data_IF_827810055659
#
_entry.id   IF_827810055659
#
_cell.length_a   1.000
_cell.length_b   1.000
_cell.length_c   1.000
_cell.angle_alpha   90.00
_cell.angle_beta   90.00
_cell.angle_gamma   90.00
#
_symmetry.space_group_name_H-M   'P 1'
#
loop_
_entity.id
_entity.type
_entity.pdbx_description
1 polymer ?
#
# COMPACT_ATOMS: atom_id res chain seq x y z
N UNK A 1 -21.88 24.61 -0.01
CA UNK A 1 -21.81 26.18 0.03
C UNK A 1 -20.80 26.00 1.28
N UNK A 2 -20.86 25.79 2.17
CA UNK A 2 -19.78 25.60 3.62
C UNK A 2 -18.62 25.16 3.55
N UNK A 3 -18.58 23.79 2.55
CA UNK A 3 -16.98 23.69 2.32
C UNK A 3 -16.31 24.90 1.52
N UNK A 4 -17.26 25.38 0.43
CA UNK A 4 -16.69 26.63 -0.41
C UNK A 4 -15.78 28.03 0.14
N UNK A 5 -16.84 28.14 1.53
CA UNK A 5 -16.12 29.38 2.11
C UNK A 5 -15.02 29.15 3.39
N UNK A 6 -14.63 27.81 3.13
CA UNK A 6 -13.52 26.91 3.85
C UNK A 6 -12.20 27.23 3.13
N UNK A 7 -12.45 27.41 2.27
CA UNK A 7 -11.52 28.15 0.58
C UNK A 7 -10.61 29.12 0.65
N UNK A 8 -11.41 29.96 1.09
CA UNK A 8 -11.48 31.72 1.04
C UNK A 8 -11.63 32.19 2.46
N UNK A 9 -10.54 32.65 2.40
CA UNK A 9 -10.58 33.23 4.18
C UNK A 9 -9.48 34.57 4.10
N UNK A 10 -9.44 35.20 2.94
CA UNK A 10 -9.21 36.23 2.91
C UNK A 10 -8.15 36.22 1.08
N UNK A 11 -8.22 37.89 0.59
CA UNK A 11 -7.35 38.09 -0.41
C UNK A 11 -5.92 37.18 -0.55
N UNK A 12 -5.41 36.97 0.60
CA UNK A 12 -3.74 36.90 0.65
C UNK A 12 -3.25 35.08 1.14
N UNK A 13 -4.53 34.59 1.54
CA UNK A 13 -4.40 33.52 1.78
C UNK A 13 -5.58 32.31 1.04
N UNK A 14 -5.01 31.92 0.39
CA UNK A 14 -5.86 30.92 -0.16
C UNK A 14 -5.51 28.95 -0.05
N UNK A 15 -6.48 28.33 0.52
CA UNK A 15 -5.97 26.86 1.36
C UNK A 15 -5.71 26.25 -0.12
N UNK A 16 -6.49 26.67 -1.24
CA UNK A 16 -6.59 25.92 -2.47
C UNK A 16 -5.15 26.14 -3.15
N UNK A 17 -4.21 27.45 -3.19
CA UNK A 17 -3.23 27.80 -4.13
C UNK A 17 -2.19 26.75 -3.20
N UNK A 18 -2.44 26.73 -1.64
CA UNK A 18 -1.18 25.87 -0.83
C UNK A 18 -1.15 24.71 -0.81
N UNK A 19 -2.70 23.76 -1.25
CA UNK A 19 -2.52 22.92 -1.40
C UNK A 19 -2.29 22.25 -3.03
N UNK A 20 -2.21 23.41 -4.03
CA UNK A 20 -1.87 23.36 -5.33
C UNK A 20 -0.68 23.45 -5.25
N UNK A 21 0.31 24.48 -4.32
CA UNK A 21 1.72 24.04 -4.41
C UNK A 21 2.23 23.23 -3.59
N UNK A 22 1.71 22.41 -2.67
CA UNK A 22 1.91 21.24 -1.97
C UNK A 22 1.86 19.70 -2.91
N UNK A 23 0.93 19.98 -3.74
CA UNK A 23 0.74 19.06 -4.62
C UNK A 23 1.54 19.16 -5.81
N UNK A 24 2.03 20.18 -6.42
CA UNK A 24 3.12 19.99 -6.91
C UNK A 24 4.75 19.94 -6.66
N UNK A 25 5.10 20.66 -5.38
CA UNK A 25 6.47 20.35 -4.57
C UNK A 25 6.24 18.34 -4.27
N UNK A 26 4.82 18.13 -4.59
CA UNK A 26 4.95 16.23 -4.11
C UNK A 26 4.90 15.82 -5.44
N UNK A 27 4.97 16.39 -6.45
CA UNK A 27 4.87 15.34 -8.12
C UNK A 27 6.29 14.34 -8.16
N UNK A 28 7.36 14.33 -7.56
CA UNK A 28 7.95 13.60 -7.57
C UNK A 28 7.50 12.11 -6.73
N UNK A 29 6.85 11.94 -6.08
CA UNK A 29 5.89 11.16 -5.47
C UNK A 29 4.76 10.53 -6.36
N UNK A 30 4.87 11.31 -7.22
CA UNK A 30 4.07 11.10 -8.52
C UNK A 30 2.25 11.96 -7.82
N UNK A 31 2.50 12.39 -6.89
CA UNK A 31 1.07 13.24 -6.20
C UNK A 31 1.23 14.66 -7.72
N UNK A 32 0.35 13.91 -8.67
CA UNK A 32 0.24 15.09 -9.58
C UNK A 32 -0.73 16.16 -8.81
N UNK A 33 -1.07 17.45 -9.31
CA UNK A 33 -2.13 17.98 -9.19
C UNK A 33 -3.33 17.69 -9.99
N UNK A 34 -4.38 17.52 -9.02
CA UNK A 34 -5.69 16.49 -9.78
C UNK A 34 -5.87 15.06 -10.02
N UNK A 35 -4.61 14.85 -9.73
CA UNK A 35 -4.63 12.86 -9.03
C UNK A 35 -4.99 12.92 -7.77
N UNK A 36 -4.87 13.45 -7.00
CA UNK A 36 -4.80 13.39 -5.63
C UNK A 36 -6.16 14.19 -5.06
N UNK A 37 -6.89 13.38 -4.01
CA UNK A 37 -8.25 13.67 -3.98
C UNK A 37 -7.99 14.82 -2.68
N UNK A 38 -8.43 15.74 -3.28
CA UNK A 38 -8.52 16.97 -2.32
C UNK A 38 -9.14 17.03 -0.99
N UNK A 39 -10.50 16.05 -0.71
CA UNK A 39 -10.41 15.81 0.66
C UNK A 39 -9.01 14.80 1.52
N UNK A 40 -8.56 14.34 0.82
CA UNK A 40 -7.63 13.21 1.77
C UNK A 40 -6.79 14.39 2.08
N UNK A 41 -6.32 15.68 1.03
CA UNK A 41 -5.50 16.53 1.50
C UNK A 41 -5.97 17.54 2.99
N UNK A 42 -7.38 17.79 2.55
CA UNK A 42 -8.08 18.35 3.97
C UNK A 42 -8.10 17.67 4.80
N UNK A 43 -8.20 16.33 5.21
CA UNK A 43 -8.30 15.46 5.95
C UNK A 43 -6.88 15.49 7.09
N UNK A 44 -6.23 15.47 6.27
CA UNK A 44 -4.72 15.49 6.56
C UNK A 44 -4.38 17.15 7.70
N UNK A 45 -4.74 17.79 6.66
CA UNK A 45 -4.52 19.39 7.56
C UNK A 45 -5.49 18.83 8.69
N UNK A 46 -6.53 18.76 8.44
CA UNK A 46 -7.40 18.62 9.54
C UNK A 46 -7.08 17.98 10.82
N UNK A 47 -6.82 16.69 10.79
CA UNK A 47 -5.96 15.62 11.57
C UNK A 47 -4.73 16.59 11.91
N UNK A 48 -4.21 17.39 11.79
CA UNK A 48 -2.67 17.94 12.26
C UNK A 48 -2.94 19.07 12.92
N UNK A 49 -3.88 19.99 12.20
CA UNK A 49 -4.24 21.35 12.91
C UNK A 49 -5.34 21.40 14.32
N UNK A 50 -6.53 20.50 14.28
CA UNK A 50 -7.55 20.05 14.69
C UNK A 50 -7.35 18.64 15.46
N UNK A 51 -7.15 17.51 14.91
CA UNK A 51 -6.76 16.44 15.55
C UNK A 51 -8.02 15.49 15.25
N UNK A 52 -9.00 16.17 14.25
CA UNK A 52 -10.10 15.42 13.53
C UNK A 52 -10.00 15.40 11.92
N UNK A 53 -10.32 13.99 11.58
CA UNK A 53 -9.57 13.74 10.25
C UNK A 53 -11.54 14.23 9.58
N UNK A 54 -12.24 15.17 10.18
CA UNK A 54 -13.37 16.03 9.21
C UNK A 54 -12.63 17.07 8.72
N UNK A 55 -12.78 17.03 7.30
CA UNK A 55 -12.83 18.46 6.40
C UNK A 55 -13.25 19.82 7.49
N UNK A 56 -14.30 19.39 7.52
CA UNK A 56 -15.30 20.51 8.07
C UNK A 56 -14.89 20.98 9.72
N UNK A 57 -14.17 20.38 10.26
CA UNK A 57 -13.66 20.50 11.47
C UNK A 57 -12.57 21.74 11.00
N UNK A 58 -11.77 21.85 9.88
CA UNK A 58 -11.11 23.47 9.88
C UNK A 58 -11.83 24.90 9.90
N UNK A 59 -13.20 24.40 9.85
CA UNK A 59 -14.04 25.64 9.83
C UNK A 59 -13.71 26.25 10.71
N UNK A 60 -13.53 25.73 12.25
CA UNK A 60 -13.49 26.22 13.29
C UNK A 60 -12.04 26.97 13.34
N UNK A 61 -10.99 27.02 12.90
CA UNK A 61 -10.15 27.61 13.09
C UNK A 61 -9.71 28.53 12.38
N UNK A 62 -9.26 30.26 12.67
CA UNK A 62 -8.82 30.87 11.73
C UNK A 62 -7.89 30.83 10.48
N UNK A 63 -7.93 32.16 9.97
CA UNK A 63 -7.30 31.66 8.48
C UNK A 63 -6.26 31.86 8.70
N UNK A 64 -5.83 33.01 9.81
CA UNK A 64 -4.13 33.00 10.28
C UNK A 64 -3.46 32.20 10.92
N UNK A 65 -4.68 31.37 11.98
CA UNK A 65 -4.02 29.86 12.72
C UNK A 65 -3.61 29.17 11.61
N UNK A 66 -4.32 29.05 10.81
CA UNK A 66 -4.07 27.90 9.91
C UNK A 66 -2.93 28.18 9.19
N UNK A 67 -2.36 29.53 8.36
CA UNK A 67 -1.70 29.79 7.78
C UNK A 67 -0.16 29.63 8.85
N UNK A 68 -0.06 30.05 9.85
CA UNK A 68 0.76 30.28 10.72
C UNK A 68 1.36 28.79 11.22
N UNK A 69 0.68 27.43 10.52
CA UNK A 69 0.59 26.08 11.28
C UNK A 69 1.01 25.50 9.94
N UNK A 70 0.70 26.11 8.96
CA UNK A 70 0.81 25.82 7.59
C UNK A 70 1.79 24.32 7.12
N UNK A 71 3.21 24.94 7.68
CA UNK A 71 3.91 24.37 7.51
C UNK A 71 4.55 22.54 8.36
N UNK A 72 3.83 22.68 9.38
CA UNK A 72 3.05 21.38 10.45
C UNK A 72 2.51 20.18 9.36
N UNK A 73 1.22 20.80 8.60
CA UNK A 73 0.91 20.44 7.61
C UNK A 73 1.40 19.27 6.28
N UNK A 74 2.61 20.31 5.83
CA UNK A 74 3.16 19.96 4.65
C UNK A 74 4.34 19.06 5.24
N UNK A 75 5.11 19.11 6.62
CA UNK A 75 5.84 18.42 7.05
C UNK A 75 5.21 16.99 7.22
N UNK A 76 4.15 17.06 7.70
CA UNK A 76 3.04 15.77 8.41
C UNK A 76 3.05 14.62 6.64
N UNK A 77 2.69 15.71 6.04
CA UNK A 77 2.40 14.95 4.56
C UNK A 77 3.94 14.14 3.81
N UNK A 78 4.62 14.81 3.90
CA UNK A 78 6.18 14.87 3.26
C UNK A 78 6.75 13.49 3.93
N UNK A 79 6.74 13.61 5.44
CA UNK A 79 7.63 12.46 6.55
C UNK A 79 6.54 11.47 6.54
N UNK A 80 4.85 11.49 6.41
CA UNK A 80 4.79 10.39 6.34
C UNK A 80 4.76 9.69 4.55
N UNK A 81 4.75 10.50 3.24
CA UNK A 81 5.03 9.67 1.87
C UNK A 81 6.64 9.23 2.33
N UNK A 82 7.48 9.82 2.94
CA UNK A 82 8.66 9.42 2.85
C UNK A 82 8.96 7.67 3.95
N UNK A 83 8.43 7.84 4.83
CA UNK A 83 7.91 6.64 6.01
C UNK A 83 7.31 5.45 5.10
N UNK A 84 6.28 5.74 3.89
CA UNK A 84 5.71 4.87 3.54
C UNK A 84 6.55 4.71 2.19
N UNK A 85 7.22 5.52 1.21
CA UNK A 85 8.17 4.64 0.20
C UNK A 85 9.53 3.67 0.87
N UNK A 86 10.37 4.42 1.84
CA UNK A 86 10.97 3.43 2.28
C UNK A 86 10.75 2.45 3.20
N UNK A 87 9.89 2.05 3.91
CA UNK A 87 8.91 0.89 4.77
C UNK A 87 8.25 -0.09 3.98
N UNK A 88 7.79 0.23 2.69
CA UNK A 88 6.27 -0.66 1.96
C UNK A 88 6.98 -0.58 0.24
N UNK A 89 7.88 0.14 0.00
CA UNK A 89 8.23 0.34 -1.16
C UNK A 89 7.06 0.71 -2.43
N UNK A 90 6.24 1.50 -1.71
CA UNK A 90 5.06 2.47 -2.59
C UNK A 90 5.77 3.70 -3.21
N UNK A 91 5.22 3.82 -4.76
CA UNK A 91 5.95 4.91 -5.51
C UNK A 91 5.04 5.92 -5.91
N UNK A 92 3.60 5.27 -5.58
CA UNK A 92 2.87 6.70 -5.97
C UNK A 92 1.30 6.17 -4.59
N UNK A 93 0.91 7.33 -3.89
CA UNK A 93 -0.18 7.33 -3.55
C UNK A 93 -1.33 5.74 -3.76
N UNK A 94 -1.59 6.16 -4.95
CA UNK A 94 -2.43 5.01 -5.88
C UNK A 94 -2.00 3.48 -5.48
N UNK A 95 -0.98 3.12 -5.37
CA UNK A 95 -0.41 1.77 -4.92
C UNK A 95 -0.92 1.66 -3.44
N UNK A 96 -0.93 2.46 -2.65
CA UNK A 96 -1.60 1.81 -1.13
C UNK A 96 -3.04 1.38 -1.46
N UNK A 97 -3.19 0.25 -0.94
CA UNK A 97 -4.55 -0.21 -0.57
C UNK A 97 -5.58 0.69 0.06
N UNK A 98 -5.31 1.29 1.17
CA UNK A 98 -6.14 2.96 1.10
C UNK A 98 -5.04 4.22 1.47
N UNK A 99 -5.58 4.97 0.39
CA UNK A 99 -4.99 6.69 0.41
C UNK A 99 -4.73 6.83 1.89
N UNK A 100 -6.44 6.85 2.58
CA UNK A 100 -6.48 7.27 3.67
C UNK A 100 -5.62 6.98 5.00
N UNK A 101 -4.50 6.19 4.54
CA UNK A 101 -3.57 5.82 5.47
C UNK A 101 -2.51 6.95 5.67
N UNK A 102 -2.65 7.82 4.82
CA UNK A 102 -1.76 9.37 5.20
C UNK A 102 -2.15 9.73 6.04
N UNK A 103 -3.40 9.93 6.01
CA UNK A 103 -3.63 10.79 7.25
C UNK A 103 -3.45 11.01 8.72
N UNK A 104 -3.27 9.15 9.34
CA UNK A 104 -2.82 9.58 10.57
C UNK A 104 -1.10 9.65 10.75
N UNK A 105 -0.79 9.29 9.35
CA UNK A 105 1.28 8.99 9.58
C UNK A 105 1.53 10.43 9.08
N UNK A 106 0.40 11.22 8.57
CA UNK A 106 0.90 13.04 8.48
C UNK A 106 0.62 13.65 10.24
N UNK A 107 -0.44 13.21 10.92
CA UNK A 107 -0.19 13.41 12.27
C UNK A 107 0.57 13.04 13.27
N UNK A 108 1.31 11.96 12.84
CA UNK A 108 2.54 11.53 13.62
C UNK A 108 3.97 12.26 13.22
N UNK A 109 3.65 13.17 11.56
CA UNK A 109 5.07 13.17 11.19
C UNK A 109 5.18 14.94 11.17
N UNK A 110 3.54 15.74 11.60
CA UNK A 110 3.58 17.61 11.63
C UNK A 110 4.42 17.84 12.92
N UNK A 111 5.36 18.71 12.23
CA UNK A 111 6.32 19.45 13.35
C UNK A 111 6.37 20.44 12.69
N UNK A 112 6.56 21.75 13.79
CA UNK A 112 6.81 23.15 13.02
C UNK A 112 8.17 23.00 12.65
N UNK A 113 8.42 24.46 11.82
CA UNK A 113 9.74 24.57 11.46
C UNK A 113 10.21 23.79 10.24
N UNK A 114 11.59 23.94 10.12
CA UNK A 114 12.34 22.95 9.08
C UNK A 114 12.65 21.97 9.57
N UNK A 115 12.04 21.27 10.40
CA UNK A 115 12.83 20.16 11.66
C UNK A 115 12.32 19.08 10.70
N UNK A 116 12.81 17.92 11.19
CA UNK A 116 12.40 16.01 10.57
C UNK A 116 11.86 15.05 11.94
N UNK A 117 11.03 14.76 12.05
CA UNK A 117 10.77 13.93 13.16
C UNK A 117 11.64 12.38 12.95
N UNK A 118 11.73 12.51 14.57
CA UNK A 118 13.15 11.36 14.39
C UNK A 118 12.27 10.24 14.99
N UNK A 119 12.24 9.20 14.26
CA UNK A 119 11.39 7.86 14.51
C UNK A 119 12.21 7.08 14.87
N UNK A 120 12.15 6.87 16.72
CA UNK A 120 12.41 5.58 17.13
C UNK A 120 12.57 4.06 16.24
N UNK A 121 13.39 2.76 16.59
CA UNK A 121 12.91 1.74 16.24
C UNK A 121 11.33 1.15 16.77
N UNK A 122 11.38 1.53 17.69
CA UNK A 122 9.63 0.89 18.64
C UNK A 122 8.79 1.95 17.91
N UNK A 123 8.75 2.93 17.39
CA UNK A 123 7.66 3.58 17.10
C UNK A 123 8.01 3.24 15.98
N UNK A 124 8.97 3.42 14.73
CA UNK A 124 8.59 2.71 13.80
C UNK A 124 8.07 1.34 13.58
N UNK A 125 8.18 0.20 14.28
CA UNK A 125 8.19 -1.15 14.00
C UNK A 125 6.39 -0.77 14.48
N UNK A 126 5.86 -0.26 15.33
CA UNK A 126 4.41 -0.36 15.70
C UNK A 126 3.77 0.33 14.51
N UNK A 127 4.57 1.32 14.01
CA UNK A 127 3.53 1.63 12.82
C UNK A 127 3.62 0.98 11.81
N UNK A 128 4.36 0.11 11.23
CA UNK A 128 4.55 -1.21 10.51
C UNK A 128 3.60 -1.99 10.21
N UNK A 129 3.62 -2.31 11.43
CA UNK A 129 2.58 -3.30 12.64
C UNK A 129 1.22 -2.64 11.76
N UNK A 130 1.04 -1.86 12.67
CA UNK A 130 -0.43 -1.06 12.03
C UNK A 130 -0.48 -0.84 10.62
N UNK A 131 0.33 -0.52 9.65
CA UNK A 131 -0.45 -0.45 7.90
C UNK A 131 -0.52 -2.13 7.97
N UNK A 132 -0.07 -3.01 8.26
CA UNK A 132 -0.13 -4.07 7.93
C UNK A 132 -1.81 -4.86 8.30
N UNK A 133 -1.67 -4.21 9.52
CA UNK A 133 -3.10 -4.95 10.26
C UNK A 133 -3.97 -3.91 9.55
N UNK A 134 -3.95 -2.79 8.88
CA UNK A 134 -4.94 -1.84 8.64
C UNK A 134 -4.97 -2.47 6.80
N UNK A 135 -4.39 -2.92 6.69
CA UNK A 135 -4.37 -3.52 4.46
C UNK A 135 -5.23 -5.31 4.96
N UNK A 136 -4.64 -5.81 5.71
CA UNK A 136 -5.05 -7.15 5.92
C UNK A 136 -6.42 -7.18 6.08
N UNK A 137 -7.02 -6.17 7.56
CA UNK A 137 -8.22 -6.17 8.20
C UNK A 137 -9.73 -5.30 6.84
N UNK A 138 -8.63 -4.89 6.34
CA UNK A 138 -9.30 -3.45 5.39
C UNK A 138 -10.24 -2.45 6.22
N UNK A 139 -9.33 -2.06 7.45
CA UNK A 139 -10.17 -1.46 8.54
C UNK A 139 -10.60 -0.17 7.65
N UNK A 140 -10.08 0.43 6.50
CA UNK A 140 -11.06 1.76 6.31
C UNK A 140 -11.62 1.30 5.07
N UNK A 141 -12.21 0.54 4.82
CA UNK A 141 -13.57 0.07 3.90
C UNK A 141 -14.75 0.29 5.01
N UNK A 142 -14.81 0.57 5.80
CA UNK A 142 -16.17 0.84 6.50
C UNK A 142 -16.11 1.90 7.72
N UNK A 143 -16.84 2.28 8.29
CA UNK A 143 -16.51 3.31 9.49
C UNK A 143 -14.95 4.14 9.63
N UNK A 144 -14.99 4.82 8.26
CA UNK A 144 -13.79 5.49 7.87
C UNK A 144 -13.00 6.66 8.92
N UNK A 145 -14.35 7.20 9.49
CA UNK A 145 -13.81 8.09 10.12
C UNK A 145 -13.25 7.89 11.70
N UNK A 146 -14.63 6.72 12.20
CA UNK A 146 -14.54 6.33 13.21
C UNK A 146 -12.45 6.31 13.69
N UNK A 147 -12.26 4.89 13.03
CA UNK A 147 -11.02 4.43 12.55
C UNK A 147 -10.22 5.33 12.67
N UNK A 148 -10.18 6.46 11.67
CA UNK A 148 -9.22 7.69 11.48
C UNK A 148 -9.31 8.42 12.94
N UNK A 149 -9.50 8.94 13.51
CA UNK A 149 -10.13 9.42 14.89
C UNK A 149 -8.67 8.44 16.09
N UNK A 150 -9.26 7.25 16.34
CA UNK A 150 -8.42 6.40 16.75
C UNK A 150 -6.89 6.27 16.62
N UNK A 151 -6.95 6.08 15.51
CA UNK A 151 -5.62 5.82 14.99
C UNK A 151 -4.33 7.04 14.65
N UNK A 152 -5.59 8.27 14.85
CA UNK A 152 -4.56 9.58 14.68
C UNK A 152 -4.42 9.96 16.32
N UNK A 153 -5.22 9.53 16.91
CA UNK A 153 -4.66 9.76 18.74
C UNK A 153 -3.80 8.95 18.90
N UNK A 154 -3.87 7.34 18.33
CA UNK A 154 -2.65 6.26 18.31
C UNK A 154 -1.15 7.06 17.84
N UNK A 155 -1.24 7.82 16.62
CA UNK A 155 0.18 8.44 15.91
C UNK A 155 0.24 9.90 17.10
N UNK A 156 -0.43 10.62 17.62
CA UNK A 156 0.06 11.35 18.22
C UNK A 156 0.59 10.93 19.40
N UNK A 157 -0.33 9.93 20.53
CA UNK A 157 0.11 9.22 22.06
C UNK A 157 1.57 8.82 21.45
N UNK A 158 1.84 7.78 20.46
CA UNK A 158 3.34 7.49 19.85
C UNK A 158 3.92 7.75 19.50
N UNK A 159 4.18 9.39 18.93
CA UNK A 159 5.06 10.66 19.07
C UNK A 159 5.38 10.97 20.32
N UNK A 160 4.66 11.58 20.60
CA UNK A 160 4.93 11.73 22.48
C UNK A 160 5.35 10.98 23.21
N UNK A 161 6.12 9.81 22.81
CA UNK A 161 6.50 8.23 23.88
C UNK A 161 5.15 8.13 24.59
N UNK A 162 3.98 8.59 25.09
CA UNK A 162 3.11 7.94 25.60
C UNK A 162 2.68 6.70 25.20
N UNK A 163 1.67 5.75 26.21
CA UNK A 163 1.18 4.86 25.80
C UNK A 163 0.20 4.76 24.37
N UNK A 164 0.43 4.13 23.50
CA UNK A 164 -0.51 4.14 22.40
C UNK A 164 -0.79 2.85 22.24
N UNK A 165 -2.62 2.93 21.74
CA UNK A 165 -2.89 1.70 21.28
C UNK A 165 -2.82 1.36 19.57
N UNK A 166 -2.13 2.19 19.04
CA UNK A 166 -2.17 2.18 17.26
C UNK A 166 -1.83 0.87 17.09
N UNK A 167 -2.33 0.58 16.26
CA UNK A 167 -2.39 -1.19 15.63
C UNK A 167 -3.24 -2.19 16.91
N UNK A 168 -3.74 -1.65 17.78
CA UNK A 168 -4.58 -2.93 18.74
C UNK A 168 -5.24 -3.05 18.54
N UNK A 169 -5.70 -3.73 17.58
CA UNK A 169 -7.06 -4.21 17.14
C UNK A 169 -7.02 -5.70 17.02
N UNK A 170 -7.80 -6.32 16.46
CA UNK A 170 -8.11 -7.74 15.78
C UNK A 170 -7.83 -8.15 14.68
N UNK A 171 -5.96 -8.64 14.05
CA UNK A 171 -5.85 -8.74 13.05
C UNK A 171 -5.58 -10.42 12.79
N UNK A 172 -5.93 -11.04 11.72
CA UNK A 172 -5.86 -12.28 11.52
C UNK A 172 -5.82 -12.58 9.96
N UNK A 173 -4.65 -13.12 8.89
CA UNK A 173 -4.95 -13.53 8.08
C UNK A 173 -4.72 -14.70 7.87
N UNK A 174 -5.53 -15.58 7.16
CA UNK A 174 -5.68 -16.59 6.61
C UNK A 174 -5.62 -17.41 5.33
N UNK A 175 -5.31 -18.34 4.81
CA UNK A 175 -4.70 -18.73 3.54
C UNK A 175 -5.90 -18.30 2.39
N UNK A 176 -7.54 -18.18 3.05
CA UNK A 176 -8.98 -17.58 2.20
C UNK A 176 -8.59 -16.26 1.96
N UNK A 177 -7.38 -15.47 2.49
CA UNK A 177 -7.39 -13.96 1.90
C UNK A 177 -6.38 -14.49 0.28
N UNK A 178 -5.59 -15.22 0.36
CA UNK A 178 -5.18 -15.57 -1.01
C UNK A 178 -5.51 -16.25 -2.15
N UNK A 179 -6.79 -17.45 -1.39
CA UNK A 179 -7.43 -18.26 -1.92
C UNK A 179 -8.54 -17.95 -2.69
N UNK A 180 -8.89 -16.67 -2.31
CA UNK A 180 -10.68 -15.90 -2.71
C UNK A 180 -10.79 -14.90 -3.32
N UNK A 181 -9.68 -13.90 -3.08
CA UNK A 181 -9.44 -12.94 -3.67
C UNK A 181 -8.50 -12.94 -5.02
N UNK A 182 -9.58 -12.47 -5.97
CA UNK A 182 -8.94 -12.06 -7.47
C UNK A 182 -7.80 -11.26 -7.42
N UNK A 183 -7.27 -11.15 -8.10
CA UNK A 183 -6.00 -10.20 -8.76
C UNK A 183 -7.14 -9.42 -9.67
N UNK A 184 -7.31 -8.22 -9.33
CA UNK A 184 -7.55 -6.70 -9.81
C UNK A 184 -6.54 -5.76 -9.63
N UNK A 185 -6.30 -5.16 -10.51
CA UNK A 185 -4.81 -4.09 -10.06
C UNK A 185 -5.86 -2.90 -9.33
N UNK A 186 -6.66 -2.30 -9.62
CA UNK A 186 -7.36 -1.10 -8.17
C UNK A 186 -7.72 -2.13 -7.21
N UNK A 187 -8.06 -3.07 -6.49
CA UNK A 187 -8.27 -3.94 -5.84
C UNK A 187 -7.75 -3.84 -4.32
N UNK A 188 -8.23 -3.27 -3.16
CA UNK A 188 -7.44 -3.17 -2.15
C UNK A 188 -6.71 -4.81 -1.41
N UNK A 189 -7.09 -5.60 -1.76
CA UNK A 189 -6.18 -6.54 -1.40
C UNK A 189 -5.31 -7.22 -2.88
N UNK A 190 -5.41 -7.33 -3.84
CA UNK A 190 -4.27 -7.07 -4.46
C UNK A 190 -2.96 -6.06 -4.07
N UNK A 191 -3.24 -4.78 -3.77
CA UNK A 191 -2.27 -3.79 -3.82
C UNK A 191 -1.60 -4.04 -1.98
N UNK A 192 -2.56 -5.04 -1.42
CA UNK A 192 -2.09 -5.64 -0.29
C UNK A 192 -0.96 -6.64 -0.22
N UNK A 193 -1.49 -7.67 -1.41
CA UNK A 193 -0.45 -8.42 -2.34
C UNK A 193 0.61 -8.52 -2.69
N UNK A 194 0.40 -7.33 -3.59
CA UNK A 194 1.64 -6.60 -4.55
C UNK A 194 2.74 -6.08 -3.44
N UNK A 195 2.25 -5.15 -2.26
CA UNK A 195 3.08 -4.83 -1.30
C UNK A 195 3.80 -5.67 -0.23
N UNK A 196 2.91 -7.10 -0.42
CA UNK A 196 3.93 -7.88 0.94
C UNK A 196 4.68 -8.55 -0.34
N UNK A 197 4.57 -9.29 -1.50
CA UNK A 197 5.06 -9.72 -2.43
C UNK A 197 6.64 -8.39 -2.65
N UNK A 198 6.18 -7.61 -2.90
CA UNK A 198 7.72 -5.94 -3.01
C UNK A 198 8.46 -6.11 -1.73
N UNK A 199 8.21 -6.95 -0.40
CA UNK A 199 8.69 -6.97 0.95
C UNK A 199 9.81 -8.17 0.36
N UNK A 200 9.67 -9.31 -0.37
CA UNK A 200 10.29 -10.32 -0.41
C UNK A 200 11.47 -10.24 -1.75
N UNK A 201 11.89 -9.09 -2.21
CA UNK A 201 12.78 -8.49 -3.52
C UNK A 201 12.81 -9.31 -4.70
N UNK A 202 11.32 -9.06 -5.35
CA UNK A 202 10.67 -9.86 -5.90
C UNK A 202 12.24 -10.24 -7.20
N UNK A 203 12.48 -11.53 -8.13
CA UNK A 203 12.91 -11.56 -9.12
C UNK A 203 12.28 -11.57 -9.94
N UNK A 204 12.21 -11.39 -11.29
CA UNK A 204 11.18 -11.96 -12.55
C UNK A 204 11.56 -13.00 -12.27
N UNK A 205 10.20 -13.76 -12.80
CA UNK A 205 9.85 -15.14 -12.54
C UNK A 205 10.45 -15.82 -13.37
N UNK A 206 10.86 -15.73 -14.55
CA UNK A 206 11.90 -16.16 -15.95
C UNK A 206 12.84 -15.92 -15.97
N UNK A 207 13.45 -14.83 -15.68
CA UNK A 207 14.71 -14.31 -16.30
C UNK A 207 15.47 -14.92 -14.90
N UNK A 208 14.73 -14.32 -13.50
CA UNK A 208 15.50 -14.07 -12.28
C UNK A 208 16.34 -12.74 -12.04
N UNK A 209 16.09 -11.75 -12.98
CA UNK A 209 16.57 -10.58 -12.78
C UNK A 209 15.88 -9.55 -11.87
N UNK A 210 16.59 -9.20 -11.08
CA UNK A 210 15.83 -8.02 -9.74
C UNK A 210 14.31 -7.02 -10.37
N UNK A 211 13.51 -7.55 -9.52
CA UNK A 211 12.53 -6.66 -10.21
C UNK A 211 12.37 -5.16 -9.44
N UNK A 212 12.78 -4.47 -10.93
CA UNK A 212 12.93 -2.54 -10.36
C UNK A 212 11.16 -2.08 -10.02
N UNK A 213 11.27 -2.10 -8.76
CA UNK A 213 9.85 -1.70 -8.26
C UNK A 213 9.30 -0.37 -8.39
N UNK A 214 10.83 0.35 -8.44
CA UNK A 214 10.44 1.71 -8.50
C UNK A 214 9.72 2.02 -10.06
N UNK A 215 10.40 1.78 -10.60
CA UNK A 215 10.08 1.92 -12.08
C UNK A 215 8.35 1.11 -12.20
N UNK A 216 8.16 -0.47 -11.86
CA UNK A 216 7.17 -0.87 -12.30
C UNK A 216 5.71 -0.68 -11.32
N UNK A 217 5.91 -0.58 -9.87
CA UNK A 217 4.77 0.70 -8.99
C UNK A 217 4.45 1.84 -9.66
N UNK A 218 5.85 2.48 -10.20
CA UNK A 218 5.20 3.96 -11.23
C UNK A 218 4.04 3.65 -12.18
N UNK A 219 4.21 3.00 -12.55
CA UNK A 219 3.75 2.62 -14.30
C UNK A 219 2.48 1.70 -13.66
N UNK A 220 2.33 0.93 -12.80
CA UNK A 220 1.08 0.01 -12.33
C UNK A 220 0.21 -0.20 -12.90
N UNK A 221 1.25 -0.99 -13.58
CA UNK A 221 0.35 -1.82 -14.57
C UNK A 221 -0.04 -3.37 -14.78
N UNK A 222 -1.12 -3.95 -14.81
CA UNK A 222 -1.73 -5.28 -15.27
C UNK A 222 -0.46 -6.37 -15.54
N UNK A 223 0.03 -5.24 -16.84
CA UNK A 223 1.32 -6.03 -17.79
C UNK A 223 2.70 -6.85 -16.70
N UNK A 224 2.58 -6.26 -15.73
CA UNK A 224 3.78 -6.31 -14.77
C UNK A 224 3.57 -7.98 -13.97
N UNK A 225 2.21 -8.38 -14.20
CA UNK A 225 2.03 -9.21 -13.26
C UNK A 225 1.36 -10.65 -14.39
N UNK A 226 1.94 -11.49 -13.80
CA UNK A 226 1.70 -13.45 -14.08
C UNK A 226 1.30 -14.31 -13.60
N UNK A 227 0.03 -15.16 -14.18
CA UNK A 227 -0.47 -16.09 -13.90
C UNK A 227 0.78 -17.45 -13.67
N UNK A 228 1.55 -17.80 -12.11
CA UNK A 228 2.15 -18.71 -12.24
C UNK A 228 1.83 -20.05 -12.89
N UNK A 229 0.77 -20.47 -12.71
CA UNK A 229 -0.04 -21.47 -13.69
C UNK A 229 -0.67 -20.82 -14.27
N UNK A 230 -0.42 -20.77 -15.93
CA UNK A 230 -1.14 -19.74 -16.99
C UNK A 230 -2.68 -20.38 -17.32
N UNK A 231 -3.45 -19.23 -16.89
CA UNK A 231 -4.94 -19.41 -17.55
C UNK A 231 -5.50 -20.58 -18.66
N UNK A 232 -4.46 -20.62 -19.63
CA UNK A 232 -4.79 -21.41 -20.86
C UNK A 232 -4.10 -22.70 -20.56
N UNK A 233 -3.67 -22.89 -19.60
CA UNK A 233 -3.68 -24.28 -18.82
C UNK A 233 -4.41 -24.96 -17.78
N UNK A 234 -4.83 -24.16 -17.26
CA UNK A 234 -5.80 -24.04 -15.89
C UNK A 234 -6.99 -24.55 -16.73
N UNK A 235 -7.42 -23.95 -17.84
CA UNK A 235 -8.27 -24.46 -18.52
C UNK A 235 -8.63 -25.42 -18.74
N UNK A 236 -7.80 -26.18 -19.53
CA UNK A 236 -7.52 -27.69 -19.96
C UNK A 236 -7.97 -28.81 -18.94
N UNK A 237 -7.73 -28.66 -17.43
CA UNK A 237 -8.06 -29.38 -16.43
C UNK A 237 -9.19 -29.30 -16.07
N UNK A 238 -10.20 -28.81 -16.58
CA UNK A 238 -11.47 -28.45 -16.43
C UNK A 238 -11.82 -27.82 -14.82
N UNK A 239 -12.80 -28.33 -14.06
CA UNK A 239 -12.73 -27.73 -13.17
C UNK A 239 -12.05 -27.82 -11.96
N UNK A 240 -11.91 -26.71 -11.47
CA UNK A 240 -10.82 -26.35 -10.35
C UNK A 240 -11.48 -25.81 -9.30
N UNK A 241 -10.68 -26.45 -7.82
CA UNK A 241 -11.73 -25.84 -6.56
C UNK A 241 -11.12 -24.48 -6.50
N UNK A 242 -10.43 -23.95 -7.16
CA UNK A 242 -10.40 -22.41 -6.77
C UNK A 242 -10.47 -21.66 -8.21
N UNK A 243 -10.34 -20.14 -8.52
CA UNK A 243 -10.43 -19.75 -9.35
C UNK A 243 -8.94 -19.05 -10.06
N UNK A 244 -8.64 -19.69 -11.49
CA UNK A 244 -7.34 -19.03 -11.88
C UNK A 244 -7.07 -17.96 -11.26
N UNK A 245 -7.66 -16.90 -11.33
CA UNK A 245 -7.31 -15.10 -11.19
C UNK A 245 -7.27 -15.22 -9.63
N UNK A 246 -6.90 -16.41 -8.19
CA UNK A 246 -6.95 -15.93 -7.05
C UNK A 246 -5.15 -15.33 -6.69
N UNK A 247 -5.37 -14.66 -6.00
CA UNK A 247 -3.64 -14.29 -5.79
C UNK A 247 -2.71 -14.76 -5.46
N UNK A 248 -2.77 -16.19 -4.32
CA UNK A 248 -2.11 -17.54 -4.59
C UNK A 248 -1.48 -17.76 -5.68
N UNK A 249 -2.23 -17.45 -7.26
CA UNK A 249 -1.32 -17.69 -8.09
C UNK A 249 -0.36 -16.83 -8.97
N UNK A 250 -0.31 -15.05 -8.83
CA UNK A 250 0.54 -14.52 -9.36
C UNK A 250 1.40 -13.94 -9.10
N UNK A 251 2.59 -13.50 -9.79
CA UNK A 251 3.91 -13.31 -9.36
C UNK A 251 4.01 -12.07 -10.40
N UNK A 252 5.50 -11.07 -9.76
CA UNK A 252 6.17 -10.18 -10.69
C UNK A 252 7.07 -10.99 -12.12
N UNK A 253 6.60 -10.51 -13.20
CA UNK A 253 7.45 -10.23 -14.30
C UNK A 253 7.73 -9.38 -15.10
N UNK A 254 8.41 -9.36 -15.94
CA UNK A 254 8.83 -7.97 -17.00
C UNK A 254 7.75 -8.32 -17.70
N UNK A 255 7.75 -7.20 -18.62
CA UNK A 255 6.47 -7.23 -19.35
C UNK A 255 6.57 -7.50 -20.73
N UNK A 256 8.25 -7.75 -21.05
CA UNK A 256 9.03 -8.68 -22.00
C UNK A 256 8.67 -9.91 -22.21
N UNK A 257 8.75 -10.70 -20.93
CA UNK A 257 8.57 -11.92 -20.53
C UNK A 257 6.97 -11.95 -20.74
N UNK A 258 6.24 -11.52 -19.91
CA UNK A 258 4.60 -11.61 -20.16
C UNK A 258 4.42 -11.85 -21.35
N UNK A 259 4.48 -11.04 -22.48
CA UNK A 259 3.92 -11.23 -23.55
C UNK A 259 4.66 -12.91 -24.53
N UNK A 260 5.95 -13.08 -24.44
CA UNK A 260 6.61 -14.68 -24.67
C UNK A 260 6.30 -15.71 -23.43
N UNK A 261 5.91 -15.46 -22.70
CA UNK A 261 5.39 -16.93 -21.53
C UNK A 261 3.73 -17.09 -22.47
N UNK A 262 3.90 -18.10 -23.06
CA UNK A 262 2.37 -18.47 -23.38
C UNK A 262 1.57 -19.28 -22.62
N UNK A 263 0.65 -20.05 -22.63
CA UNK A 263 0.05 -20.52 -22.04
C UNK A 263 -0.21 -22.17 -21.28
N UNK A 264 1.10 -22.40 -21.60
CA UNK A 264 2.03 -23.96 -21.52
C UNK A 264 2.26 -24.10 -19.42
N UNK A 265 1.92 -25.31 -19.66
CA UNK A 265 2.18 -25.65 -18.21
C UNK A 265 3.48 -25.70 -17.57
N UNK A 266 3.30 -25.40 -16.08
CA UNK A 266 4.95 -25.08 -15.28
C UNK A 266 6.09 -25.78 -15.56
N UNK A 267 5.57 -27.49 -15.82
CA UNK A 267 6.48 -28.43 -15.43
C UNK A 267 7.38 -27.99 -17.30
N UNK A 268 6.68 -27.46 -18.28
CA UNK A 268 7.10 -27.17 -19.63
C UNK A 268 7.66 -25.65 -19.41
N UNK A 269 7.36 -24.88 -19.12
CA UNK A 269 7.61 -23.58 -18.78
C UNK A 269 9.39 -23.17 -18.20
N UNK A 270 9.32 -24.47 -17.17
CA UNK A 270 10.69 -24.30 -16.35
C UNK A 270 11.95 -24.36 -17.19
N UNK A 271 11.69 -25.04 -18.28
CA UNK A 271 12.81 -25.03 -19.22
C UNK A 271 13.48 -23.81 -19.80
N UNK A 272 12.56 -22.87 -19.44
CA UNK A 272 12.74 -21.43 -19.84
C UNK A 272 13.38 -20.75 -18.93
N UNK A 273 12.87 -21.00 -17.82
CA UNK A 273 13.58 -20.01 -16.58
C UNK A 273 15.08 -20.47 -16.46
N UNK A 274 15.42 -18.99 -15.68
CA UNK A 274 17.27 -18.94 -15.36
C UNK A 274 17.18 -20.19 -14.77
N UNK A 275 18.69 -20.36 -14.92
CA UNK A 275 19.46 -21.77 -13.71
C UNK A 275 19.34 -21.49 -12.57
N UNK A 276 18.90 -20.35 -11.79
CA UNK A 276 18.59 -19.87 -10.49
C UNK A 276 17.19 -20.09 -10.09
N UNK A 277 16.37 -21.02 -10.83
CA UNK A 277 15.12 -21.27 -10.44
C UNK A 277 14.97 -21.52 -8.57
N UNK A 278 15.72 -21.80 -7.93
CA UNK A 278 15.35 -22.19 -6.65
C UNK A 278 15.11 -20.64 -5.94
N UNK A 279 16.17 -19.96 -6.51
CA UNK A 279 16.01 -18.73 -5.72
C UNK A 279 14.87 -17.60 -6.23
N UNK A 280 14.49 -17.93 -7.52
CA UNK A 280 13.26 -17.45 -8.20
C UNK A 280 12.28 -17.75 -7.03
N UNK A 281 12.28 -19.24 -6.74
CA UNK A 281 10.67 -19.48 -6.34
C UNK A 281 10.93 -19.03 -4.99
N UNK A 282 12.09 -19.06 -3.97
CA UNK A 282 11.84 -18.29 -2.60
C UNK A 282 11.62 -16.68 -3.06
N UNK A 283 12.18 -16.09 -3.23
CA UNK A 283 11.79 -14.44 -3.45
C UNK A 283 10.23 -14.08 -3.98
N UNK A 284 9.55 -15.54 -4.60
CA UNK A 284 8.21 -15.27 -5.39
C UNK A 284 7.40 -15.70 -4.61
N UNK A 285 8.17 -16.43 -3.21
CA UNK A 285 7.32 -17.26 -2.51
C UNK A 285 6.19 -18.44 -3.05
N UNK A 286 6.82 -19.41 -3.61
CA UNK A 286 6.63 -20.18 -4.62
C UNK A 286 7.17 -21.57 -3.93
N UNK A 287 6.31 -22.41 -3.66
CA UNK A 287 6.64 -23.63 -3.66
C UNK A 287 6.89 -24.49 -4.64
N UNK A 288 7.95 -25.84 -4.63
CA UNK A 288 8.11 -26.54 -5.66
C UNK A 288 7.07 -27.12 -6.53
N UNK A 289 6.20 -27.34 -5.81
CA UNK A 289 4.75 -28.16 -6.55
C UNK A 289 4.04 -27.74 -7.78
N UNK A 290 4.31 -25.62 -7.67
CA UNK A 290 4.14 -25.47 -8.81
C UNK A 290 4.22 -26.12 -10.35
N UNK A 291 5.43 -27.15 -10.68
CA UNK A 291 6.21 -27.92 -11.45
C UNK A 291 5.49 -29.05 -11.39
N UNK A 292 5.08 -29.22 -10.44
CA UNK A 292 3.88 -30.75 -10.43
C UNK A 292 2.72 -30.98 -11.14
N UNK A 293 2.35 -29.71 -11.98
CA UNK A 293 1.13 -28.95 -12.88
C UNK A 293 -0.01 -29.46 -12.29
N UNK A 294 0.02 -29.82 -10.79
CA UNK A 294 -1.30 -29.27 -10.16
C UNK A 294 -1.72 -28.45 -9.27
N UNK A 295 -2.58 -27.93 -10.15
CA UNK A 295 -3.31 -26.32 -9.90
C UNK A 295 -3.84 -25.89 -8.41
N UNK A 296 -4.50 -27.02 -8.01
CA UNK A 296 -5.12 -27.00 -6.46
C UNK A 296 -4.13 -27.18 -5.45
N UNK A 297 -3.27 -28.51 -5.53
CA UNK A 297 -2.13 -28.43 -4.66
C UNK A 297 -1.44 -27.52 -4.41
N UNK A 298 -0.38 -26.63 -5.68
CA UNK A 298 0.05 -25.59 -5.75
C UNK A 298 -0.16 -24.46 -5.18
N UNK A 299 -1.67 -24.11 -5.45
CA UNK A 299 -2.00 -22.83 -4.63
C UNK A 299 -2.44 -22.66 -3.48
N UNK A 300 -2.93 -24.48 -3.13
CA UNK A 300 -3.06 -24.33 -1.48
C UNK A 300 -1.85 -23.98 -0.56
N UNK A 301 -0.66 -24.68 -1.33
CA UNK A 301 0.47 -24.85 -0.25
C UNK A 301 1.05 -22.80 -0.78
N UNK A 302 0.78 -22.53 -1.62
CA UNK A 302 1.44 -21.22 -1.70
C UNK A 302 0.82 -20.50 -1.06
N UNK A 303 -0.67 -20.66 -0.93
CA UNK A 303 -1.72 -19.77 0.23
C UNK A 303 -0.94 -19.90 1.57
N UNK A 304 -0.75 -20.95 2.34
CA UNK A 304 -0.05 -21.01 3.56
C UNK A 304 1.24 -20.33 3.63
N UNK A 305 2.44 -20.56 2.21
CA UNK A 305 3.13 -20.02 2.55
C UNK A 305 3.46 -18.11 2.56
N UNK A 306 2.41 -17.85 2.21
CA UNK A 306 1.87 -16.23 1.64
C UNK A 306 1.04 -15.84 2.97
N UNK A 307 0.91 -16.76 3.82
CA UNK A 307 0.04 -16.63 5.14
C UNK A 307 0.90 -16.44 6.11
N UNK A 308 1.97 -17.44 6.16
CA UNK A 308 2.81 -17.03 7.41
C UNK A 308 3.46 -16.27 7.20
N UNK A 309 3.96 -14.94 5.75
CA UNK A 309 5.10 -14.15 5.93
C UNK A 309 3.74 -12.96 6.53
N UNK A 310 2.27 -12.90 6.09
CA UNK A 310 1.17 -11.87 6.46
C UNK A 310 1.27 -12.05 7.65
N UNK A 311 1.36 -13.03 8.41
CA UNK A 311 0.82 -13.29 10.16
C UNK A 311 2.78 -12.81 10.35
N UNK A 312 3.78 -12.86 10.15
CA UNK A 312 4.68 -11.97 10.44
C UNK A 312 5.19 -10.57 10.12
N UNK A 313 4.19 -9.90 9.37
CA UNK A 313 3.87 -8.64 9.28
C UNK A 313 3.06 -7.93 9.74
N UNK A 314 2.38 -8.91 11.14
CA UNK A 314 1.12 -7.98 11.42
C UNK A 314 1.17 -8.39 13.20
N UNK A 315 2.85 -8.80 13.22
CA UNK A 315 2.90 -9.49 14.59
C UNK A 315 3.37 -8.09 15.79
#
# INVERSE_FOLDING_TARGET
MQLLSAWTWSEDFQLQSQFEELADDLEEFNYSSGMVDENLLLRCASAVLVGDPKPEAIVDISGEQIRDRFDEVVNGIRGALDFIRSNFNVQRIDNLPFQTILVPLAAFFAISGNQEVLVSEAQRKQMIRWFWRTCFTRRYSSGVLRYLKEDITGMLHLRGGQASNLGNFNASVTENFFLTNKFGIRNVNTKTFILLLGQQTPLSFISGNPVDLSAKLKEYNKTEFHHMMPKKYVETLGDTNHSVNVLANFCFVSRAENRNLGGDAPSIYKSQMASNTDLILEHAVCPNSLFDDDYDEFIIERARMLRDIAQQLIM
#
